data_IF_469662157467
#
_entry.id   IF_469662157467
#
_cell.length_a   1.000
_cell.length_b   1.000
_cell.length_c   1.000
_cell.angle_alpha   90.00
_cell.angle_beta   90.00
_cell.angle_gamma   90.00
#
_symmetry.space_group_name_H-M   'P 1'
#
loop_
_entity.id
_entity.type
_entity.pdbx_description
1 polymer ?
#
# COMPACT_ATOMS: atom_id res chain seq x y z
N UNK A 1 -2.80 6.53 -46.07
CA UNK A 1 -4.02 6.42 -45.92
C UNK A 1 -4.63 4.91 -46.34
N UNK A 2 -5.05 5.56 -47.64
CA UNK A 2 -5.49 4.22 -48.61
C UNK A 2 -5.37 3.02 -49.07
N UNK A 3 -3.79 2.93 -49.04
CA UNK A 3 -3.39 1.95 -48.36
C UNK A 3 -2.66 1.37 -47.93
N UNK A 4 -3.58 1.65 -45.93
CA UNK A 4 -3.37 1.35 -44.63
C UNK A 4 -4.60 0.35 -44.27
N UNK A 5 -5.88 1.02 -45.15
CA UNK A 5 -7.41 0.77 -44.96
C UNK A 5 -7.19 -0.62 -46.31
N UNK A 6 -6.74 -0.39 -46.79
CA UNK A 6 -6.59 -1.95 -47.52
C UNK A 6 -5.82 -3.41 -47.08
N UNK A 7 -4.61 -2.86 -46.54
CA UNK A 7 -4.32 -3.90 -45.51
C UNK A 7 -5.13 -4.58 -44.42
N UNK A 8 -5.58 -3.53 -43.65
CA UNK A 8 -7.00 -4.02 -42.76
C UNK A 8 -8.07 -5.20 -43.16
N UNK A 9 -8.45 -4.66 -44.69
CA UNK A 9 -9.91 -5.75 -44.98
C UNK A 9 -8.89 -7.29 -45.36
N UNK A 10 -7.80 -7.36 -45.47
CA UNK A 10 -6.84 -8.35 -45.86
C UNK A 10 -6.90 -9.06 -44.76
N UNK A 11 -6.85 -8.58 -43.42
CA UNK A 11 -7.13 -9.19 -42.36
C UNK A 11 -8.43 -10.15 -41.86
N UNK A 12 -9.30 -9.47 -42.01
CA UNK A 12 -10.79 -10.41 -41.75
C UNK A 12 -11.23 -11.25 -42.53
N UNK A 13 -10.60 -11.42 -43.60
CA UNK A 13 -10.84 -12.61 -44.67
C UNK A 13 -10.32 -14.02 -44.00
N UNK A 14 -9.69 -13.92 -43.16
CA UNK A 14 -9.02 -15.51 -42.40
C UNK A 14 -9.29 -16.00 -41.36
N UNK A 15 -10.48 -15.86 -41.12
CA UNK A 15 -11.23 -16.38 -39.95
C UNK A 15 -12.13 -16.98 -39.97
N UNK A 16 -12.31 -18.34 -40.91
CA UNK A 16 -13.39 -20.05 -40.85
C UNK A 16 -12.49 -20.75 -41.32
N UNK A 17 -11.61 -21.39 -40.67
CA UNK A 17 -11.24 -22.60 -40.20
C UNK A 17 -12.18 -23.69 -39.02
N UNK A 18 -12.37 -24.55 -39.44
CA UNK A 18 -13.32 -25.25 -38.66
C UNK A 18 -12.86 -25.54 -37.41
N UNK A 19 -13.90 -25.84 -36.41
CA UNK A 19 -13.70 -25.90 -34.96
C UNK A 19 -13.74 -27.42 -34.93
N UNK A 20 -12.05 -28.14 -34.64
CA UNK A 20 -11.94 -30.03 -34.50
C UNK A 20 -13.08 -30.28 -33.20
N UNK A 21 -14.25 -30.78 -33.35
CA UNK A 21 -14.74 -31.52 -32.21
C UNK A 21 -13.89 -31.86 -31.16
N UNK A 22 -13.77 -31.59 -29.99
CA UNK A 22 -12.58 -32.58 -29.28
C UNK A 22 -13.71 -34.03 -28.91
N UNK A 23 -12.93 -35.13 -28.65
CA UNK A 23 -13.51 -36.60 -28.06
C UNK A 23 -13.71 -36.28 -26.80
N UNK A 24 -14.91 -36.86 -25.69
CA UNK A 24 -15.24 -37.04 -24.92
C UNK A 24 -14.07 -37.28 -23.55
N UNK A 25 -13.70 -36.70 -22.30
CA UNK A 25 -12.77 -36.77 -21.41
C UNK A 25 -13.69 -38.79 -21.21
N UNK A 26 -12.13 -39.32 -20.67
CA UNK A 26 -12.42 -40.52 -20.01
C UNK A 26 -13.04 -40.22 -18.25
N UNK A 27 -13.81 -41.22 -17.92
CA UNK A 27 -14.33 -41.44 -16.29
C UNK A 27 -13.59 -40.82 -15.38
N UNK A 28 -14.16 -40.10 -14.35
CA UNK A 28 -13.43 -39.76 -13.05
C UNK A 28 -13.16 -40.92 -12.68
N UNK A 29 -11.27 -41.13 -12.07
CA UNK A 29 -11.00 -41.94 -11.12
C UNK A 29 -11.51 -42.02 -9.65
N UNK A 30 -12.12 -42.97 -9.50
CA UNK A 30 -12.58 -43.22 -8.22
C UNK A 30 -11.42 -43.31 -7.05
N UNK A 31 -11.58 -41.91 -6.51
CA UNK A 31 -10.32 -41.87 -5.33
C UNK A 31 -10.74 -41.89 -4.15
N UNK A 32 -9.86 -43.13 -3.36
CA UNK A 32 -10.31 -43.68 -2.22
C UNK A 32 -10.06 -42.71 -1.22
N UNK A 33 -11.35 -42.07 0.18
CA UNK A 33 -11.16 -41.74 1.02
C UNK A 33 -9.97 -41.55 1.84
N UNK A 34 -8.63 -41.53 1.51
CA UNK A 34 -7.33 -41.51 2.51
C UNK A 34 -7.89 -40.68 3.54
N UNK A 35 -7.82 -41.65 4.91
CA UNK A 35 -8.07 -41.38 6.14
C UNK A 35 -6.84 -40.13 6.69
N UNK A 36 -7.45 -38.67 7.53
CA UNK A 36 -7.19 -38.69 8.65
C UNK A 36 -5.79 -37.86 8.71
N UNK A 37 -5.10 -37.28 8.09
CA UNK A 37 -4.03 -36.33 8.99
C UNK A 37 -5.21 -34.96 8.88
N UNK A 38 -6.35 -34.82 10.06
CA UNK A 38 -6.50 -33.51 10.46
C UNK A 38 -5.50 -33.02 11.74
N UNK A 39 -4.05 -32.48 11.10
CA UNK A 39 -3.21 -31.44 11.28
C UNK A 39 -3.79 -30.47 11.41
N UNK A 40 -4.98 -30.04 12.50
CA UNK A 40 -5.55 -28.48 12.61
C UNK A 40 -4.65 -27.42 12.52
N UNK A 41 -4.27 -26.81 11.43
CA UNK A 41 -3.42 -25.81 10.74
C UNK A 41 -3.07 -25.30 12.25
N UNK A 42 -2.16 -25.38 12.74
CA UNK A 42 -1.82 -24.70 14.10
C UNK A 42 -1.42 -23.63 13.59
N UNK A 43 -2.83 -22.82 14.13
CA UNK A 43 -2.95 -21.06 13.91
C UNK A 43 -1.62 -20.51 13.50
N UNK A 44 -0.98 -20.22 13.22
CA UNK A 44 0.19 -19.44 13.32
C UNK A 44 0.22 -18.20 13.20
N UNK A 45 0.84 -17.73 14.71
CA UNK A 45 0.77 -16.60 15.38
C UNK A 45 1.08 -15.57 14.40
N UNK A 46 0.20 -14.34 14.03
CA UNK A 46 0.11 -13.34 13.50
C UNK A 46 1.52 -12.60 14.01
N UNK A 47 2.46 -12.52 12.65
CA UNK A 47 3.91 -11.57 12.88
C UNK A 47 3.34 -10.35 12.69
N UNK A 48 2.57 -9.93 12.25
CA UNK A 48 2.10 -8.55 12.07
C UNK A 48 0.39 -8.15 12.04
N UNK A 49 -0.10 -7.32 11.97
CA UNK A 49 -1.33 -6.66 11.73
C UNK A 49 -1.70 -5.57 11.28
N UNK A 50 -2.68 -4.74 10.39
CA UNK A 50 -2.68 -3.30 10.20
C UNK A 50 -3.88 -3.23 10.95
N UNK A 51 -4.47 -1.81 10.99
CA UNK A 51 -5.28 -1.33 11.65
C UNK A 51 -5.68 -0.07 10.86
N UNK A 52 -7.26 -0.14 10.10
CA UNK A 52 -7.66 0.52 9.55
C UNK A 52 -8.42 2.00 9.84
N UNK A 53 -8.01 3.14 9.91
CA UNK A 53 -8.44 4.42 9.83
C UNK A 53 -8.91 5.07 9.35
N UNK A 54 -8.93 6.95 9.69
CA UNK A 54 -9.28 7.36 8.84
C UNK A 54 -11.20 8.42 8.85
N UNK A 55 -11.39 9.41 8.18
CA UNK A 55 -13.09 10.04 8.01
C UNK A 55 -13.44 9.46 7.02
N UNK A 56 -12.81 8.81 6.40
CA UNK A 56 -14.03 7.73 5.21
C UNK A 56 -14.66 6.65 5.72
N UNK A 57 -14.58 6.12 7.23
CA UNK A 57 -14.88 5.28 7.91
C UNK A 57 -16.76 5.31 8.33
N UNK A 58 -17.16 3.89 8.28
CA UNK A 58 -18.56 4.13 8.29
C UNK A 58 -18.41 3.98 10.21
N UNK A 59 -18.96 4.95 10.83
CA UNK A 59 -19.39 4.89 12.27
C UNK A 59 -19.83 3.71 12.66
N UNK A 60 -20.21 2.46 12.27
CA UNK A 60 -20.77 1.46 12.83
C UNK A 60 -19.82 0.33 12.50
N UNK A 61 -18.58 1.04 11.95
CA UNK A 61 -17.15 0.13 12.00
C UNK A 61 -16.52 -0.29 13.25
N UNK A 62 -16.13 -1.79 13.63
CA UNK A 62 -16.03 -1.81 15.08
C UNK A 62 -14.23 -1.79 15.34
N UNK A 63 -13.14 -1.77 15.88
CA UNK A 63 -12.04 -1.87 16.04
C UNK A 63 -11.45 -3.29 15.11
N UNK A 64 -12.46 -4.27 15.97
CA UNK A 64 -12.15 -5.54 15.41
C UNK A 64 -12.09 -5.89 13.71
N UNK A 65 -13.38 -5.44 13.33
CA UNK A 65 -13.32 -5.45 11.69
C UNK A 65 -12.69 -4.45 11.15
N UNK A 66 -11.77 -3.82 11.58
CA UNK A 66 -10.49 -3.28 11.05
C UNK A 66 -9.75 -3.39 10.70
N UNK A 67 -9.42 -5.06 11.31
CA UNK A 67 -8.03 -5.28 11.44
C UNK A 67 -7.74 -6.44 10.56
N UNK A 68 -6.53 -6.13 10.06
CA UNK A 68 -6.02 -7.48 8.60
C UNK A 68 -4.53 -8.02 9.21
N UNK A 69 -5.16 -9.17 9.79
CA UNK A 69 -3.71 -10.32 9.79
C UNK A 69 -2.72 -10.28 8.44
N UNK A 70 -1.29 -10.17 9.57
CA UNK A 70 -0.19 -10.72 8.11
C UNK A 70 0.35 -12.09 9.21
N UNK A 71 0.71 -12.98 8.26
CA UNK A 71 1.59 -13.95 8.55
C UNK A 71 3.16 -13.81 8.17
N UNK A 72 3.36 -14.85 8.08
CA UNK A 72 5.17 -14.90 7.93
C UNK A 72 5.56 -14.58 5.94
N UNK A 73 4.75 -14.75 5.46
CA UNK A 73 4.59 -15.03 3.68
C UNK A 73 4.14 -13.50 3.95
N UNK A 74 3.39 -12.54 4.35
CA UNK A 74 3.29 -11.48 4.31
C UNK A 74 1.49 -11.20 4.09
N UNK A 75 0.84 -9.69 3.31
CA UNK A 75 -0.44 -9.83 3.51
C UNK A 75 -0.42 -9.10 1.81
N UNK A 76 -1.48 -8.80 0.90
CA UNK A 76 -1.81 -7.90 0.08
C UNK A 76 -3.29 -7.51 0.47
N UNK A 77 -3.39 -6.13 0.11
CA UNK A 77 -4.28 -5.06 0.65
C UNK A 77 -4.98 -4.51 -0.78
N UNK A 78 -6.24 -5.23 -0.53
CA UNK A 78 -6.79 -4.47 -1.86
C UNK A 78 -8.36 -5.20 -2.00
N UNK A 79 -9.51 -4.64 -3.02
CA UNK A 79 -10.42 -5.05 -2.61
C UNK A 79 -10.66 -6.16 -3.28
N UNK A 80 -9.72 -6.67 -4.27
CA UNK A 80 -9.72 -8.48 -4.57
C UNK A 80 -9.74 -9.08 -3.01
N UNK A 81 -9.12 -8.62 -1.93
CA UNK A 81 -8.39 -9.63 -1.21
C UNK A 81 -9.48 -9.64 0.12
N UNK A 82 -9.82 -8.32 0.44
CA UNK A 82 -10.85 -8.06 1.39
C UNK A 82 -11.97 -7.08 1.32
N UNK A 83 -12.88 -7.85 0.39
CA UNK A 83 -13.88 -7.14 -0.58
C UNK A 83 -15.25 -6.79 0.66
N UNK A 84 -15.47 -7.53 1.62
CA UNK A 84 -16.30 -8.12 2.69
C UNK A 84 -16.11 -6.83 3.50
N UNK A 85 -14.63 -6.81 4.34
CA UNK A 85 -14.15 -5.73 5.39
C UNK A 85 -13.76 -4.74 4.73
N UNK A 86 -13.89 -4.38 3.75
CA UNK A 86 -13.60 -2.96 2.86
C UNK A 86 -15.07 -2.10 3.16
N UNK A 87 -15.91 -3.22 2.54
CA UNK A 87 -17.42 -2.91 1.78
C UNK A 87 -18.30 -1.97 3.50
N UNK A 88 -17.88 -2.73 5.10
CA UNK A 88 -18.17 -2.78 5.80
C UNK A 88 -17.65 -1.63 6.32
N UNK A 89 -16.40 -1.29 6.41
CA UNK A 89 -15.69 -0.95 6.99
C UNK A 89 -15.69 0.62 6.11
N UNK A 90 -15.80 0.91 4.86
CA UNK A 90 -15.83 2.13 4.30
C UNK A 90 -16.55 2.96 3.81
N UNK A 91 -17.17 4.12 3.67
CA UNK A 91 -18.61 4.44 3.08
C UNK A 91 -18.03 4.20 1.32
N UNK A 92 -18.99 3.89 0.60
CA UNK A 92 -19.50 3.56 -1.11
C UNK A 92 -18.36 4.63 -1.84
N UNK A 93 -18.62 5.90 -1.18
CA UNK A 93 -17.76 6.84 -2.22
C UNK A 93 -16.31 6.69 -2.32
N UNK A 94 -15.66 6.23 -0.99
CA UNK A 94 -14.21 6.63 -0.97
C UNK A 94 -13.50 4.78 -1.59
N UNK A 95 -14.35 3.86 -1.12
CA UNK A 95 -14.34 2.41 -1.33
C UNK A 95 -13.65 2.22 -3.04
N UNK A 96 -14.22 2.71 -3.67
CA UNK A 96 -13.60 3.06 -5.65
C UNK A 96 -12.06 3.44 -5.73
N UNK A 97 -11.56 4.35 -4.43
CA UNK A 97 -10.17 4.22 -4.57
C UNK A 97 -9.35 3.59 -4.33
N UNK A 98 -9.58 2.16 -3.71
CA UNK A 98 -8.76 1.26 -3.47
C UNK A 98 -8.32 0.65 -3.72
N UNK A 99 -7.54 0.32 -4.95
CA UNK A 99 -6.97 -1.01 -6.00
C UNK A 99 -7.64 -1.99 -5.63
N UNK A 100 -7.79 -3.17 -6.85
CA UNK A 100 -7.98 -4.57 -6.39
C UNK A 100 -6.38 -4.93 -5.50
N UNK A 101 -5.46 -4.47 -6.32
CA UNK A 101 -4.06 -4.96 -5.15
C UNK A 101 -3.74 -3.62 -4.73
N UNK A 102 -3.86 -3.24 -3.62
CA UNK A 102 -3.41 -1.45 -3.35
C UNK A 102 -1.84 -1.50 -3.52
N UNK A 103 -1.82 -2.46 -2.13
CA UNK A 103 0.09 -2.72 -1.80
C UNK A 103 0.05 -3.77 -0.98
N UNK A 104 1.43 -4.64 -0.84
CA UNK A 104 1.60 -5.93 0.36
C UNK A 104 3.05 -5.26 0.99
N UNK A 105 2.69 -6.03 1.69
CA UNK A 105 3.28 -6.00 3.68
C UNK A 105 4.25 -7.87 3.05
N UNK A 106 5.45 -7.36 2.92
CA UNK A 106 6.77 -8.54 2.73
C UNK A 106 7.13 -9.34 3.88
N UNK A 107 7.39 -9.91 4.38
CA UNK A 107 8.71 -9.88 5.45
C UNK A 107 10.50 -9.63 4.70
N UNK A 108 11.24 -9.37 4.94
CA UNK A 108 12.48 -8.69 4.25
C UNK A 108 13.14 -10.11 4.87
N UNK A 109 13.61 -11.45 3.92
CA UNK A 109 14.57 -12.22 3.81
C UNK A 109 15.79 -11.75 4.70
N UNK A 110 16.61 -10.66 4.60
CA UNK A 110 17.80 -10.55 4.98
C UNK A 110 17.37 -10.04 6.08
N UNK A 111 17.34 -9.33 6.81
CA UNK A 111 17.06 -8.28 8.00
C UNK A 111 15.88 -9.25 8.97
N UNK A 112 15.19 -9.88 8.80
CA UNK A 112 13.75 -10.50 9.11
C UNK A 112 12.61 -9.09 9.49
N UNK A 113 12.38 -7.80 9.45
CA UNK A 113 11.91 -6.83 9.14
C UNK A 113 10.98 -7.06 7.91
N UNK A 114 9.64 -6.14 7.86
CA UNK A 114 8.79 -5.67 7.10
C UNK A 114 9.00 -4.46 6.09
N UNK A 115 8.71 -5.10 4.62
CA UNK A 115 8.81 -3.94 3.66
C UNK A 115 7.50 -3.45 3.00
N UNK A 116 7.27 -2.63 2.37
CA UNK A 116 5.85 -1.94 1.92
C UNK A 116 6.30 -2.42 0.45
N UNK A 117 5.18 -2.84 -0.38
CA UNK A 117 5.46 -2.71 -1.69
C UNK A 117 4.57 -2.49 -2.30
N UNK A 118 4.01 -0.72 -2.57
CA UNK A 118 2.90 -0.61 -3.85
C UNK A 118 3.02 -0.86 -5.15
N UNK A 119 1.34 -1.77 -5.53
CA UNK A 119 0.92 -2.70 -6.50
C UNK A 119 0.36 -1.37 -7.54
N UNK A 120 -0.63 -0.88 -6.81
CA UNK A 120 -1.40 -0.01 -7.34
C UNK A 120 -0.86 1.46 -8.72
N UNK A 121 -1.22 2.23 -9.06
CA UNK A 121 -1.21 3.54 -9.41
C UNK A 121 -1.70 4.94 -8.78
N UNK A 122 -2.48 4.47 -8.00
CA UNK A 122 -3.32 5.16 -6.85
C UNK A 122 -2.23 5.52 -6.38
N UNK A 123 -2.05 6.79 -5.34
CA UNK A 123 -0.54 7.29 -4.87
C UNK A 123 -1.13 7.10 -3.48
N UNK A 124 0.52 6.51 -2.86
CA UNK A 124 -0.06 5.65 -1.42
C UNK A 124 1.42 6.38 -0.85
N UNK A 125 1.28 6.73 0.78
CA UNK A 125 2.12 7.38 1.29
C UNK A 125 2.83 6.47 2.83
N UNK A 126 4.11 6.75 2.82
CA UNK A 126 4.06 6.36 4.18
C UNK A 126 4.46 7.59 5.09
N UNK A 127 4.03 7.33 5.92
CA UNK A 127 4.13 8.12 7.35
C UNK A 127 4.63 8.01 8.92
N UNK A 128 6.29 8.63 8.95
CA UNK A 128 7.22 8.33 10.18
C UNK A 128 7.37 9.32 10.44
N UNK A 129 6.91 9.75 12.07
CA UNK A 129 7.50 11.05 12.98
C UNK A 129 7.26 12.03 12.21
N UNK A 130 5.87 12.48 11.47
CA UNK A 130 5.50 13.52 10.76
C UNK A 130 5.68 13.97 9.54
N UNK A 131 7.02 12.78 8.86
CA UNK A 131 7.32 12.76 7.67
C UNK A 131 6.81 11.80 7.13
N UNK A 132 6.57 12.36 5.32
CA UNK A 132 6.04 11.85 4.50
C UNK A 132 6.37 11.49 3.47
N UNK A 133 6.83 9.88 2.97
CA UNK A 133 7.82 9.55 1.64
C UNK A 133 6.20 8.38 1.22
N UNK A 134 6.64 9.27 -0.40
CA UNK A 134 5.48 8.24 -1.52
C UNK A 134 6.53 7.12 -2.09
N UNK A 135 4.92 6.28 -1.95
CA UNK A 135 5.33 4.19 -2.10
C UNK A 135 5.51 4.33 -3.68
N UNK A 136 6.74 4.63 -4.35
CA UNK A 136 6.72 4.07 -5.37
C UNK A 136 6.71 2.62 -5.51
N UNK A 137 5.42 3.03 -6.99
CA UNK A 137 5.28 1.25 -7.50
C UNK A 137 6.49 -0.02 -7.96
N UNK A 138 6.38 -0.82 -6.85
CA UNK A 138 7.29 -2.17 -7.23
C UNK A 138 8.28 -1.71 -6.43
N UNK A 139 8.57 -0.24 -5.35
CA UNK A 139 10.08 0.22 -4.73
C UNK A 139 9.59 -0.75 -3.43
N UNK A 140 10.19 -1.11 -2.75
CA UNK A 140 10.31 -1.43 -1.52
C UNK A 140 10.93 -0.83 -0.13
N UNK A 141 9.45 -0.30 0.36
CA UNK A 141 10.32 0.49 1.76
C UNK A 141 10.10 -0.13 2.96
N UNK A 142 11.09 0.83 3.56
CA UNK A 142 10.82 -0.32 4.86
C UNK A 142 10.06 0.04 5.93
N UNK A 143 9.24 -1.11 6.74
CA UNK A 143 8.19 -0.90 7.67
C UNK A 143 8.87 -0.36 8.73
N UNK A 144 8.45 0.65 10.19
CA UNK A 144 8.49 -0.30 11.36
C UNK A 144 6.99 0.28 12.24
N UNK A 145 6.92 -0.18 13.17
CA UNK A 145 5.99 -0.34 14.16
C UNK A 145 4.82 0.93 14.38
N UNK A 146 3.99 1.33 14.50
CA UNK A 146 3.57 2.14 14.21
C UNK A 146 3.64 3.62 13.09
N UNK A 147 4.31 2.63 12.14
CA UNK A 147 3.84 3.70 10.63
C UNK A 147 2.66 3.54 9.80
N UNK A 148 2.23 4.68 9.69
CA UNK A 148 0.91 5.17 9.24
C UNK A 148 1.01 5.15 7.10
N UNK A 149 0.23 4.01 6.45
CA UNK A 149 0.04 4.11 4.97
C UNK A 149 -0.74 4.57 4.47
N UNK A 150 -1.04 6.16 3.85
CA UNK A 150 -2.08 6.66 3.98
C UNK A 150 -2.18 6.89 1.99
N UNK A 151 -3.49 6.74 2.19
CA UNK A 151 -4.20 6.90 0.55
C UNK A 151 -4.59 7.62 -0.04
N UNK A 152 -4.32 8.15 -1.47
CA UNK A 152 -5.36 9.10 -2.33
C UNK A 152 -6.77 9.05 -2.27
N UNK A 153 -7.39 9.87 -2.11
CA UNK A 153 -8.99 10.03 -2.01
C UNK A 153 -9.09 11.10 -2.82
N UNK A 154 -8.43 11.62 -4.00
CA UNK A 154 -9.45 12.76 -5.22
C UNK A 154 -9.31 13.94 -4.91
N UNK A 155 -8.24 14.43 -3.80
CA UNK A 155 -7.90 16.06 -3.34
C UNK A 155 -7.32 16.77 -5.04
N UNK A 156 -7.35 17.89 -5.44
CA UNK A 156 -7.21 18.46 -6.73
C UNK A 156 -5.29 18.43 -6.64
N UNK A 157 -5.02 18.51 -5.44
CA UNK A 157 -3.59 18.76 -5.46
C UNK A 157 -2.57 17.89 -5.05
N UNK A 158 -3.33 16.68 -5.57
CA UNK A 158 -2.49 15.16 -4.90
C UNK A 158 -1.68 14.76 -3.86
N UNK A 159 -2.63 15.36 -2.74
CA UNK A 159 -2.17 15.03 -1.27
C UNK A 159 -3.05 14.20 -1.08
N UNK A 160 -2.50 13.23 0.13
CA UNK A 160 -4.13 12.40 0.95
C UNK A 160 -4.61 13.36 1.69
N UNK A 161 -4.38 14.99 1.99
CA UNK A 161 -4.91 15.62 2.82
C UNK A 161 -5.38 16.90 2.32
N UNK A 162 -5.39 17.26 0.92
CA UNK A 162 -5.39 18.37 0.41
C UNK A 162 -6.84 18.45 0.12
N UNK A 163 -7.43 19.60 -0.68
CA UNK A 163 -8.61 20.55 -0.62
C UNK A 163 -9.36 19.65 -1.68
N UNK A 164 -10.72 19.16 -1.29
CA UNK A 164 -11.23 18.12 -2.21
C UNK A 164 -11.46 16.76 -2.01
N UNK A 165 -10.70 16.13 -1.02
CA UNK A 165 -10.47 15.01 -0.29
C UNK A 165 -12.08 14.52 -0.16
N UNK A 166 -12.65 13.26 -0.30
CA UNK A 166 -14.17 12.95 -0.18
C UNK A 166 -13.79 11.94 1.47
N UNK A 167 -12.40 12.26 2.24
CA UNK A 167 -11.87 12.07 3.46
C UNK A 167 -10.87 10.69 3.31
N UNK A 168 -10.26 10.65 4.36
CA UNK A 168 -9.07 10.19 4.56
C UNK A 168 -9.00 8.80 5.02
N UNK A 169 -8.16 8.08 4.37
CA UNK A 169 -8.06 6.58 4.46
C UNK A 169 -6.70 6.43 4.83
N UNK A 170 -6.30 5.65 6.06
CA UNK A 170 -4.90 5.15 6.52
C UNK A 170 -5.14 3.77 6.81
N UNK A 171 -4.24 3.11 7.19
CA UNK A 171 -3.55 2.10 8.10
C UNK A 171 -2.64 2.09 8.59
N UNK A 172 -2.63 1.51 10.17
CA UNK A 172 -1.63 1.72 11.13
C UNK A 172 -0.44 0.41 10.85
N UNK A 173 0.67 0.18 10.91
CA UNK A 173 1.36 -0.80 11.08
C UNK A 173 1.45 -1.36 12.30
N UNK A 174 1.39 -2.87 12.85
CA UNK A 174 1.86 -3.26 14.59
C UNK A 174 2.55 -4.22 13.91
N UNK A 175 3.95 -4.36 14.36
CA UNK A 175 4.84 -5.47 14.26
C UNK A 175 4.21 -5.93 15.68
N UNK A 176 3.87 -7.58 15.70
CA UNK A 176 3.47 -8.72 17.04
C UNK A 176 5.03 -9.01 17.63
N UNK A 177 5.98 -8.81 16.88
CA UNK A 177 7.34 -9.62 17.50
C UNK A 177 7.46 -8.00 18.70
N UNK A 178 7.59 -6.56 18.10
CA UNK A 178 8.03 -5.55 18.22
C UNK A 178 7.43 -4.67 19.40
N UNK A 179 6.78 -6.00 19.92
CA UNK A 179 5.80 -5.46 21.30
C UNK A 179 6.85 -6.36 22.82
N UNK A 180 8.13 -6.19 22.75
CA UNK A 180 8.67 -6.71 23.21
C UNK A 180 8.27 -6.19 25.28
N UNK A 181 7.78 -6.84 25.98
CA UNK A 181 7.37 -6.71 27.36
C UNK A 181 8.33 -6.24 27.82
N UNK A 182 8.81 -4.98 27.88
CA UNK A 182 9.95 -4.28 28.56
C UNK A 182 10.25 -2.67 28.53
N UNK A 183 10.50 -2.76 27.19
CA UNK A 183 10.38 -0.82 26.82
C UNK A 183 8.76 -0.55 27.10
N UNK A 184 9.17 0.49 27.86
CA UNK A 184 8.09 1.65 28.15
C UNK A 184 7.46 2.38 27.57
N UNK A 185 6.33 1.91 27.32
CA UNK A 185 5.38 2.62 25.80
C UNK A 185 5.19 4.40 26.58
N UNK A 186 5.97 4.64 26.05
CA UNK A 186 5.06 6.10 25.93
C UNK A 186 4.00 6.02 25.68
N UNK A 187 2.83 7.07 26.27
CA UNK A 187 1.58 6.95 25.93
C UNK A 187 0.99 6.66 24.40
N UNK A 188 0.75 6.32 23.33
CA UNK A 188 0.80 6.11 21.96
C UNK A 188 -0.11 7.41 22.02
N UNK A 189 0.34 8.66 21.67
CA UNK A 189 -0.02 9.70 20.85
C UNK A 189 -0.42 9.40 20.02
N UNK A 190 -2.02 9.49 19.35
CA UNK A 190 -2.78 9.20 18.88
C UNK A 190 -2.18 10.13 17.31
N UNK A 191 -2.03 9.84 16.68
CA UNK A 191 -0.36 10.73 15.41
C UNK A 191 -1.80 11.89 15.68
N UNK A 192 -1.36 12.98 15.87
CA UNK A 192 -2.29 14.50 16.26
C UNK A 192 -2.25 14.69 14.27
N UNK A 193 -3.37 14.59 14.34
CA UNK A 193 -4.05 15.26 13.17
C UNK A 193 -3.62 16.38 13.35
N UNK A 194 -3.08 17.47 12.61
CA UNK A 194 -3.09 18.97 13.06
C UNK A 194 -4.54 19.31 13.02
N UNK A 195 -4.86 19.81 14.15
CA UNK A 195 -6.42 20.35 14.33
C UNK A 195 -6.49 21.21 13.24
N UNK A 196 -7.43 20.74 12.17
CA UNK A 196 -7.39 21.77 11.12
C UNK A 196 -7.69 22.69 11.93
N UNK A 197 -7.19 23.84 11.27
CA UNK A 197 -7.32 25.29 11.90
C UNK A 197 -8.64 25.75 12.16
N UNK A 198 -8.96 26.22 12.86
CA UNK A 198 -10.54 25.95 13.01
C UNK A 198 -10.75 27.72 12.21
N UNK A 199 -11.34 27.76 10.75
CA UNK A 199 -11.14 28.84 10.25
C UNK A 199 -12.01 29.86 11.14
N UNK A 200 -11.33 30.67 11.64
CA UNK A 200 -11.82 32.06 12.24
C UNK A 200 -12.69 32.26 11.10
N UNK A 201 -14.12 32.42 11.25
CA UNK A 201 -15.18 32.62 9.99
C UNK A 201 -14.72 34.04 10.22
N UNK A 202 -13.84 35.15 10.25
CA UNK A 202 -13.92 36.29 10.21
C UNK A 202 -14.53 36.67 8.63
N UNK A 203 -15.44 37.48 9.09
CA UNK A 203 -15.65 38.10 7.82
C UNK A 203 -14.88 39.22 6.87
N UNK A 204 -15.13 38.80 5.79
CA UNK A 204 -14.01 40.17 4.66
C UNK A 204 -14.62 40.92 4.81
N UNK A 205 -14.03 42.05 5.42
CA UNK A 205 -13.86 43.72 5.51
C UNK A 205 -13.44 44.13 4.21
N UNK A 206 -14.20 44.59 3.55
CA UNK A 206 -14.05 45.31 2.03
C UNK A 206 -13.55 46.37 2.56
N UNK A 207 -11.68 46.11 2.26
CA UNK A 207 -10.90 47.79 2.29
C UNK A 207 -9.87 47.44 1.53
N UNK A 208 -9.24 48.35 0.19
CA UNK A 208 -7.81 47.77 -0.07
C UNK A 208 -7.57 47.03 -1.19
N UNK A 209 -7.79 47.43 -2.60
CA UNK A 209 -7.44 47.32 -3.88
C UNK A 209 -5.46 47.51 -3.27
N UNK A 210 -4.82 46.96 -3.18
CA UNK A 210 -3.04 47.19 -3.77
C UNK A 210 -3.07 46.22 -4.79
N UNK A 211 -1.83 46.55 -5.66
CA UNK A 211 -1.08 46.21 -7.16
C UNK A 211 -0.33 45.09 -6.52
N UNK A 212 -0.12 44.47 -7.76
CA UNK A 212 0.72 43.20 -7.80
C UNK A 212 2.53 43.33 -7.47
N UNK A 213 2.83 42.36 -6.88
CA UNK A 213 4.41 42.34 -6.83
C UNK A 213 4.64 41.15 -7.53
N UNK A 214 5.87 40.83 -8.02
CA UNK A 214 6.26 39.60 -8.25
C UNK A 214 6.92 38.17 -7.65
N UNK A 215 5.92 37.31 -7.98
CA UNK A 215 6.70 35.79 -7.52
C UNK A 215 7.85 35.55 -7.06
N UNK A 216 8.10 35.64 -5.63
CA UNK A 216 9.60 35.12 -5.43
C UNK A 216 9.49 33.30 -5.62
N UNK A 217 10.55 33.08 -6.63
CA UNK A 217 10.23 31.74 -6.45
C UNK A 217 10.79 31.26 -5.45
N UNK A 218 10.67 30.47 -3.95
CA UNK A 218 11.76 30.15 -3.73
C UNK A 218 11.95 28.54 -3.69
N UNK A 219 13.53 28.30 -4.37
CA UNK A 219 14.26 27.30 -4.31
C UNK A 219 13.76 26.04 -3.49
N UNK A 220 13.41 25.32 -3.69
CA UNK A 220 12.80 23.58 -2.87
C UNK A 220 14.29 23.15 -2.86
N UNK A 221 14.79 23.77 -1.22
CA UNK A 221 15.70 23.24 -0.35
C UNK A 221 15.92 21.64 -0.14
N UNK A 222 16.32 20.49 -1.07
CA UNK A 222 16.12 19.13 -0.96
C UNK A 222 17.44 19.09 0.36
N UNK A 223 16.58 19.10 1.44
CA UNK A 223 17.53 18.59 2.55
C UNK A 223 17.24 17.05 2.37
N UNK A 224 19.44 16.79 2.49
CA UNK A 224 19.53 15.04 2.41
C UNK A 224 19.41 15.12 3.99
N UNK A 225 18.87 13.98 3.82
CA UNK A 225 18.59 13.25 5.43
C UNK A 225 19.54 12.28 6.02
N UNK A 226 19.62 12.31 7.02
CA UNK A 226 20.06 11.22 8.31
C UNK A 226 19.71 9.93 7.44
N UNK A 227 20.83 9.18 7.50
CA UNK A 227 20.43 7.51 6.83
C UNK A 227 19.47 6.44 8.56
N UNK A 228 18.78 6.29 8.09
CA UNK A 228 18.07 5.71 9.37
C UNK A 228 19.34 4.52 9.84
N UNK A 229 19.38 3.87 10.70
CA UNK A 229 20.16 2.98 11.33
C UNK A 229 19.46 1.43 11.08
N UNK A 230 19.26 1.55 9.71
CA UNK A 230 19.05 0.44 8.84
C UNK A 230 20.10 0.24 7.75
N UNK A 231 20.89 0.84 7.26
CA UNK A 231 21.77 1.17 6.29
C UNK A 231 22.79 0.21 6.02
N UNK A 232 23.01 -0.31 7.28
CA UNK A 232 24.31 -1.61 7.15
C UNK A 232 23.91 -2.80 6.40
N UNK A 233 22.40 -3.24 6.13
CA UNK A 233 22.10 -4.28 5.02
C UNK A 233 22.78 -4.28 3.94
N UNK A 234 22.20 -2.84 3.09
CA UNK A 234 22.82 -2.78 2.30
C UNK A 234 24.04 -2.99 1.67
N UNK A 235 25.09 -1.66 3.23
CA UNK A 235 26.49 -1.98 2.78
C UNK A 235 27.23 -3.39 3.02
N UNK A 236 26.59 -4.27 3.71
CA UNK A 236 26.62 -6.02 3.85
C UNK A 236 26.89 -6.46 2.27
N UNK A 237 25.23 -6.61 1.53
CA UNK A 237 24.91 -7.17 0.85
C UNK A 237 26.21 -6.56 -0.39
N UNK A 238 26.40 -5.66 -0.43
CA UNK A 238 27.33 -5.43 -1.25
C UNK A 238 28.97 -5.41 -1.49
N UNK A 239 29.46 -5.75 -0.15
CA UNK A 239 30.94 -6.47 0.50
C UNK A 239 30.63 -7.94 0.19
N UNK A 240 29.52 -8.27 0.75
CA UNK A 240 29.45 -10.07 0.53
C UNK A 240 29.92 -10.14 -0.97
N UNK A 241 28.99 -9.55 -2.49
CA UNK A 241 28.77 -9.82 -3.15
C UNK A 241 30.26 -9.16 -3.69
N UNK A 242 31.14 -8.16 -3.33
CA UNK A 242 33.15 -8.06 -3.65
C UNK A 242 33.85 -9.09 -3.41
N UNK A 243 33.38 -9.87 -2.12
CA UNK A 243 34.02 -11.12 -1.68
C UNK A 243 33.67 -12.35 -2.73
N UNK A 244 32.72 -12.25 -2.93
CA UNK A 244 32.57 -13.81 -3.73
C UNK A 244 33.00 -12.91 -5.35
N UNK A 245 33.14 -12.06 -5.90
CA UNK A 245 34.20 -11.79 -6.77
C UNK A 245 35.13 -11.89 -7.31
N UNK A 246 35.62 -11.53 -5.94
CA UNK A 246 37.15 -11.79 -5.88
C UNK A 246 37.51 -13.06 -5.82
N UNK A 247 36.53 -13.97 -5.18
CA UNK A 247 36.71 -15.60 -5.12
C UNK A 247 36.82 -16.36 -6.49
N UNK A 248 36.24 -15.92 -7.63
CA UNK A 248 36.07 -16.21 -8.74
C UNK A 248 37.48 -15.80 -9.58
N UNK A 249 37.93 -15.01 -9.49
CA UNK A 249 39.03 -14.35 -10.35
C UNK A 249 40.85 -15.34 -9.19
N UNK A 250 40.55 -16.25 -8.75
CA UNK A 250 41.58 -16.63 -7.48
C UNK A 250 41.50 -18.61 -8.52
#
# INVERSE_FOLDING_TARGET
HQQQQQQQQQQESQGNVGRPTLPAPPGPPTTQPAQGFSGQPEAEAAAFWLELGGTALRPSSSASSRQIMGGAGGVTVGRLHQRQQLAEALSDDVAQYVSREHFRIERNAICGGFNLIALSSNLLWLSRGGQRVEAKRNEQLPLAHGDVLQFYTGASDYTPDGPGNIGTIYWIFYDSVGQLPGTPRGPAQAPHVPATAAYDMRPPSLSGMTPAGPAEMHAHQQQSWPEPPGFGCQQQQQHQQQQQQQQQQQ
#
